data_IF_861229875205
#
_entry.id   IF_861229875205
#
_cell.length_a   1.000
_cell.length_b   1.000
_cell.length_c   1.000
_cell.angle_alpha   90.00
_cell.angle_beta   90.00
_cell.angle_gamma   90.00
#
_symmetry.space_group_name_H-M   'P 1'
#
loop_
_entity.id
_entity.type
_entity.pdbx_description
1 polymer ?
#
# COMPACT_ATOMS: atom_id res chain seq x y z
N UNK A 1 -8.13 -28.56 8.54
CA UNK A 1 -7.28 -27.48 9.02
C UNK A 1 -7.13 -26.54 7.96
N UNK A 2 -7.40 -25.25 8.18
CA UNK A 2 -7.75 -24.34 7.61
C UNK A 2 -6.79 -23.42 6.64
N UNK A 3 -6.49 -23.26 5.65
CA UNK A 3 -5.05 -22.64 4.53
C UNK A 3 -5.59 -21.53 4.64
N UNK A 4 -4.38 -20.54 5.41
CA UNK A 4 -5.08 -18.88 5.08
C UNK A 4 -3.62 -18.62 3.89
N UNK A 5 -2.70 -19.21 3.44
CA UNK A 5 -2.05 -18.68 2.40
C UNK A 5 -2.25 -18.60 1.78
N UNK A 6 -1.49 -17.14 0.91
CA UNK A 6 -2.14 -16.81 -0.40
C UNK A 6 -0.87 -16.44 -1.36
N UNK A 7 -1.01 -16.17 -3.00
CA UNK A 7 0.13 -15.99 -3.97
C UNK A 7 0.04 -14.19 -4.51
N UNK A 8 1.08 -13.77 -4.76
CA UNK A 8 1.38 -12.58 -5.45
C UNK A 8 2.59 -13.08 -6.87
N UNK A 9 2.08 -12.87 -7.65
CA UNK A 9 2.30 -12.60 -8.73
C UNK A 9 3.26 -13.85 -8.79
N UNK A 10 3.28 -15.51 -8.27
CA UNK A 10 4.44 -16.35 -8.21
C UNK A 10 4.75 -16.22 -6.95
N UNK A 11 4.98 -15.35 -6.33
CA UNK A 11 5.53 -15.36 -4.73
C UNK A 11 4.52 -15.59 -3.20
N UNK A 12 4.38 -16.71 -2.84
CA UNK A 12 3.70 -17.22 -1.89
C UNK A 12 3.89 -16.94 -0.68
N UNK A 13 2.76 -16.49 0.24
CA UNK A 13 2.86 -15.43 1.11
C UNK A 13 1.97 -16.68 2.15
N UNK A 14 2.74 -16.44 3.86
CA UNK A 14 2.14 -18.05 4.58
C UNK A 14 0.80 -17.24 5.29
N UNK A 15 -0.12 -16.00 4.90
CA UNK A 15 -1.19 -15.41 4.80
C UNK A 15 -0.63 -14.05 4.32
N UNK A 16 -2.37 -13.79 3.94
CA UNK A 16 -2.73 -12.18 3.03
C UNK A 16 -2.12 -11.13 4.08
N UNK A 17 -1.90 -11.38 5.19
CA UNK A 17 -1.60 -9.65 6.20
C UNK A 17 -0.22 -9.03 6.06
N UNK A 18 -0.19 -7.56 5.50
CA UNK A 18 1.11 -6.94 5.30
C UNK A 18 0.24 -5.29 5.53
N UNK A 19 1.61 -5.21 6.29
CA UNK A 19 1.48 -3.74 6.49
C UNK A 19 1.72 -2.67 6.04
N UNK A 20 1.02 -1.56 5.79
CA UNK A 20 1.45 -1.01 4.68
C UNK A 20 2.41 0.32 5.08
N UNK A 21 3.16 0.36 3.89
CA UNK A 21 4.35 1.20 3.79
C UNK A 21 4.18 2.61 4.35
N UNK A 22 3.32 3.31 4.35
CA UNK A 22 3.21 5.15 5.53
C UNK A 22 3.05 4.75 6.88
N UNK A 23 2.36 3.51 7.33
CA UNK A 23 2.44 3.26 9.04
C UNK A 23 3.09 2.72 9.31
N UNK A 24 4.01 1.67 8.96
CA UNK A 24 4.86 0.76 9.46
C UNK A 24 6.77 1.24 9.37
N UNK A 25 6.70 2.62 8.41
CA UNK A 25 8.41 2.14 8.34
C UNK A 25 9.19 0.76 7.73
N UNK A 26 9.90 1.08 8.37
CA UNK A 26 11.19 -0.13 8.34
C UNK A 26 10.93 -1.51 9.21
N UNK A 27 9.72 -1.21 9.75
CA UNK A 27 9.45 -2.57 11.10
C UNK A 27 10.69 -2.32 12.68
N UNK A 28 11.45 -1.61 12.47
CA UNK A 28 12.19 -1.21 13.70
C UNK A 28 11.31 -1.11 14.98
N UNK A 29 9.86 -0.06 15.22
CA UNK A 29 9.83 -0.14 15.88
C UNK A 29 8.66 -1.00 16.41
N UNK A 30 8.21 -2.22 15.30
CA UNK A 30 7.30 -3.14 15.75
C UNK A 30 7.56 -4.01 16.32
N UNK A 31 8.71 -4.73 15.79
CA UNK A 31 9.37 -5.85 16.76
C UNK A 31 9.51 -5.77 18.04
N UNK A 32 9.21 -4.93 18.31
CA UNK A 32 9.39 -4.24 19.75
C UNK A 32 7.53 -4.94 20.30
N UNK A 33 6.95 -5.02 19.55
CA UNK A 33 5.65 -5.41 20.02
C UNK A 33 5.29 -7.38 19.91
N UNK A 34 5.61 -7.88 18.51
CA UNK A 34 5.74 -8.94 18.00
C UNK A 34 6.81 -9.55 17.09
N UNK A 35 7.14 -10.62 16.68
CA UNK A 35 7.98 -11.46 15.92
C UNK A 35 7.42 -11.21 14.00
N UNK A 36 8.28 -9.81 13.49
CA UNK A 36 7.55 -9.71 12.49
C UNK A 36 7.33 -11.01 11.53
N UNK A 37 8.42 -12.14 11.53
CA UNK A 37 8.32 -13.13 10.61
C UNK A 37 7.01 -13.86 10.55
N UNK A 38 5.64 -13.27 11.19
CA UNK A 38 4.06 -13.68 11.17
C UNK A 38 4.20 -13.02 10.00
N UNK A 39 4.16 -12.18 9.73
CA UNK A 39 3.51 -11.31 8.80
C UNK A 39 3.66 -12.02 7.58
N UNK A 40 2.61 -12.15 6.51
CA UNK A 40 2.84 -11.95 4.78
C UNK A 40 4.15 -11.94 4.51
N UNK A 41 3.95 -10.02 4.51
CA UNK A 41 4.94 -9.82 3.82
C UNK A 41 5.45 -8.63 4.60
N UNK A 42 6.05 -7.37 4.02
CA UNK A 42 6.09 -5.87 4.47
C UNK A 42 6.42 -5.18 3.47
N UNK A 43 5.35 -3.89 3.36
CA UNK A 43 5.32 -2.99 2.38
C UNK A 43 6.20 -2.05 3.19
N UNK A 44 7.66 -1.68 2.71
CA UNK A 44 8.46 -0.60 3.43
C UNK A 44 8.41 0.70 3.16
N UNK A 45 8.53 1.42 3.73
CA UNK A 45 8.23 2.99 3.88
C UNK A 45 8.61 3.43 2.00
N UNK A 46 7.92 4.41 1.54
CA UNK A 46 8.21 4.86 0.36
C UNK A 46 9.24 5.71 0.17
N UNK A 47 10.08 5.00 -0.86
CA UNK A 47 11.37 5.70 -1.20
C UNK A 47 11.42 6.41 -2.20
N UNK A 48 12.50 7.13 -2.01
CA UNK A 48 12.31 8.45 -3.00
C UNK A 48 13.23 8.60 -3.57
N UNK A 49 14.18 8.70 -4.91
CA UNK A 49 15.66 9.16 -4.96
C UNK A 49 16.33 9.50 -4.22
N UNK A 50 15.90 11.09 -4.12
CA UNK A 50 16.55 11.90 -2.38
C UNK A 50 15.95 12.09 -1.39
N UNK A 51 16.59 11.79 -0.14
CA UNK A 51 16.26 12.31 1.11
C UNK A 51 15.05 13.04 1.04
N UNK A 52 13.96 13.62 2.14
CA UNK A 52 13.00 13.94 1.98
C UNK A 52 12.31 14.40 3.69
N UNK A 53 12.83 15.38 4.11
CA UNK A 53 11.89 15.78 5.32
C UNK A 53 10.90 15.66 6.01
N UNK A 54 9.75 15.01 4.69
CA UNK A 54 8.49 15.39 4.55
C UNK A 54 7.69 17.21 4.73
N UNK A 55 6.56 17.57 5.47
CA UNK A 55 5.97 18.91 5.09
C UNK A 55 6.31 19.06 6.83
N UNK A 56 5.76 20.80 6.76
CA UNK A 56 5.48 21.12 7.79
C UNK A 56 4.87 20.46 8.78
N UNK A 57 4.91 20.92 10.02
CA UNK A 57 3.99 20.72 10.89
C UNK A 57 2.28 21.79 11.09
N UNK A 58 1.67 20.77 11.34
CA UNK A 58 1.37 20.05 11.57
C UNK A 58 0.93 19.26 10.51
N UNK A 59 1.20 18.36 10.56
CA UNK A 59 0.87 17.19 8.84
C UNK A 59 0.39 15.88 9.21
N UNK A 60 -0.36 15.18 10.75
CA UNK A 60 -0.85 14.52 11.08
C UNK A 60 -2.31 14.74 12.02
N UNK A 61 -3.46 14.73 11.84
CA UNK A 61 -4.92 14.73 12.85
C UNK A 61 -5.39 14.24 12.86
N UNK A 62 -5.99 13.39 14.02
CA UNK A 62 -7.12 13.06 13.86
C UNK A 62 -8.45 13.26 13.84
N UNK A 63 -9.28 12.62 13.38
CA UNK A 63 -10.93 12.79 12.75
C UNK A 63 -11.96 11.86 13.02
N UNK A 64 -13.02 12.12 12.93
CA UNK A 64 -14.18 10.87 13.23
C UNK A 64 -13.70 9.73 12.56
N UNK A 65 -13.47 8.66 12.71
CA UNK A 65 -14.09 7.19 12.22
C UNK A 65 -12.47 7.16 11.31
N UNK A 66 -11.25 7.91 11.68
CA UNK A 66 -10.14 7.92 10.85
C UNK A 66 -8.70 8.82 11.44
N UNK A 67 -7.66 9.14 10.56
CA UNK A 67 -6.83 10.37 10.37
C UNK A 67 -6.44 10.83 9.18
N UNK A 68 -5.95 12.66 9.40
CA UNK A 68 -5.68 12.81 8.15
C UNK A 68 -4.41 13.19 8.13
N UNK A 69 -3.49 12.88 6.89
CA UNK A 69 -1.96 13.20 7.20
C UNK A 69 -1.76 13.92 6.26
N UNK A 70 -0.64 14.69 5.67
CA UNK A 70 0.24 15.04 4.33
C UNK A 70 1.61 15.19 5.64
N UNK A 71 2.43 14.14 5.37
CA UNK A 71 3.33 13.74 5.80
C UNK A 71 4.73 14.15 4.62
N UNK A 72 4.36 14.13 3.53
CA UNK A 72 5.30 14.54 2.46
C UNK A 72 6.09 13.75 2.29
N UNK A 73 6.14 12.22 1.80
CA UNK A 73 6.82 11.19 1.69
C UNK A 73 8.36 11.36 2.62
N UNK A 74 7.94 11.35 4.16
CA UNK A 74 9.62 11.58 4.71
C UNK A 74 9.89 10.31 4.28
N UNK A 75 11.81 9.92 3.73
CA UNK A 75 12.21 9.27 3.95
C UNK A 75 13.52 9.44 3.39
N UNK A 76 14.74 8.63 4.17
CA UNK A 76 16.13 9.00 3.94
C UNK A 76 16.82 8.68 2.49
N UNK A 77 15.91 8.45 1.12
CA UNK A 77 16.37 8.02 0.08
C UNK A 77 16.84 6.99 -0.53
N UNK A 78 16.90 6.64 -1.97
CA UNK A 78 17.26 5.31 -1.73
C UNK A 78 18.83 4.79 -1.63
N UNK A 79 19.72 5.88 -1.53
CA UNK A 79 20.61 5.31 -1.36
C UNK A 79 20.92 4.27 0.22
N UNK A 80 20.21 5.56 1.32
CA UNK A 80 20.17 4.86 2.02
C UNK A 80 19.52 3.72 2.74
N UNK A 81 18.24 3.32 2.09
CA UNK A 81 17.42 2.64 1.89
C UNK A 81 18.04 1.45 2.00
N UNK A 82 19.11 1.30 0.30
CA UNK A 82 19.70 0.25 0.05
C UNK A 82 20.73 -0.04 1.11
N UNK A 83 21.53 0.68 1.41
CA UNK A 83 22.68 0.49 2.40
C UNK A 83 22.75 0.32 3.90
N UNK A 84 21.70 0.84 4.31
CA UNK A 84 21.30 0.58 5.79
C UNK A 84 20.46 0.21 6.48
N UNK A 85 18.69 0.65 5.36
CA UNK A 85 17.52 0.60 6.17
C UNK A 85 16.82 -1.18 5.88
N UNK A 86 17.71 -1.83 4.65
CA UNK A 86 17.19 -2.94 3.81
C UNK A 86 17.78 -3.62 4.43
N UNK A 87 19.45 -3.36 4.49
CA UNK A 87 20.13 -4.76 5.55
C UNK A 87 19.83 -5.01 7.17
N UNK A 88 19.04 -3.87 7.98
CA UNK A 88 18.78 -3.84 8.89
C UNK A 88 17.39 -4.55 9.36
N UNK A 89 16.31 -4.36 8.37
CA UNK A 89 15.13 -5.01 8.07
C UNK A 89 15.16 -6.70 7.82
N UNK A 90 16.32 -6.98 7.15
CA UNK A 90 17.06 -8.30 6.97
C UNK A 90 17.46 -9.21 7.61
N UNK A 91 17.67 -8.92 9.32
CA UNK A 91 17.99 -8.65 10.31
C UNK A 91 16.83 -9.66 11.17
N UNK A 92 15.70 -8.96 10.93
CA UNK A 92 14.55 -8.98 11.81
C UNK A 92 13.40 -9.62 11.45
N UNK A 93 13.70 -9.62 9.61
CA UNK A 93 12.48 -10.05 8.64
C UNK A 93 12.86 -10.93 7.56
N UNK A 94 12.34 -12.00 7.29
CA UNK A 94 13.15 -13.08 6.02
C UNK A 94 12.21 -13.61 5.12
N UNK A 95 11.62 -12.97 4.93
CA UNK A 95 10.53 -13.34 3.97
C UNK A 95 10.59 -11.89 2.64
N UNK A 96 10.33 -12.17 1.30
CA UNK A 96 10.11 -10.98 0.34
C UNK A 96 9.37 -9.80 1.14
N UNK A 97 10.26 -8.62 0.19
CA UNK A 97 10.27 -7.49 1.09
C UNK A 97 8.84 -7.11 -0.05
N UNK A 98 8.07 -6.20 0.08
CA UNK A 98 7.50 -4.95 -0.76
C UNK A 98 7.92 -3.72 -1.11
N UNK A 99 9.07 -3.50 -1.94
CA UNK A 99 9.42 -1.86 -2.22
C UNK A 99 8.57 -0.63 -2.51
N UNK A 100 7.78 -0.12 -1.72
CA UNK A 100 7.36 1.14 -2.38
C UNK A 100 8.05 2.25 -2.59
N UNK A 101 7.73 2.59 -4.00
CA UNK A 101 8.79 3.73 -4.29
C UNK A 101 8.09 4.72 -4.85
N UNK A 102 8.61 5.92 -4.47
CA UNK A 102 8.08 7.18 -4.77
C UNK A 102 8.27 8.25 -5.95
N UNK A 103 8.06 8.54 -7.07
CA UNK A 103 8.91 9.13 -8.26
C UNK A 103 8.20 10.68 -8.71
N UNK A 104 8.71 11.69 -8.81
CA UNK A 104 7.96 12.79 -9.24
C UNK A 104 8.16 13.38 -10.39
N UNK A 105 8.79 12.42 -11.28
CA UNK A 105 9.41 12.21 -12.71
C UNK A 105 9.51 10.65 -13.17
N UNK A 106 9.07 10.61 -14.30
CA UNK A 106 9.19 9.10 -15.11
C UNK A 106 10.86 8.91 -14.16
N UNK A 107 11.75 9.82 -14.63
CA UNK A 107 13.05 9.66 -14.77
C UNK A 107 13.48 9.01 -12.63
N UNK A 108 12.86 9.24 -12.20
CA UNK A 108 12.73 8.79 -10.81
C UNK A 108 12.24 7.59 -10.36
N UNK A 109 11.21 6.90 -11.10
CA UNK A 109 10.37 5.90 -10.72
C UNK A 109 11.77 4.71 -11.48
N UNK A 110 12.11 5.26 -12.69
CA UNK A 110 13.18 4.03 -13.51
C UNK A 110 14.45 3.99 -12.86
N UNK A 111 14.79 4.80 -11.96
CA UNK A 111 15.97 5.36 -10.72
C UNK A 111 15.87 4.03 -9.81
N UNK A 112 14.83 4.64 -9.31
CA UNK A 112 14.26 3.41 -8.04
C UNK A 112 14.20 2.84 -8.51
N UNK A 113 13.51 1.97 -9.20
CA UNK A 113 12.95 0.37 -10.35
C UNK A 113 14.69 -0.01 -10.29
N UNK A 114 15.60 0.42 -10.84
CA UNK A 114 16.83 -0.03 -11.09
C UNK A 114 17.53 -0.56 -9.56
N UNK A 115 17.18 0.96 -8.73
CA UNK A 115 17.97 0.67 -7.62
C UNK A 115 17.40 -1.02 -6.93
N UNK A 116 16.07 -0.84 -6.68
CA UNK A 116 15.61 -1.88 -6.28
C UNK A 116 15.59 -3.91 -6.89
N UNK A 117 15.52 -3.50 -8.31
CA UNK A 117 15.91 -4.93 -8.77
C UNK A 117 17.06 -5.68 -8.15
N UNK A 118 17.89 -4.43 -7.69
CA UNK A 118 19.69 -5.57 -7.58
C UNK A 118 19.65 -6.05 -5.62
N UNK A 119 18.01 -5.44 -5.00
CA UNK A 119 18.69 -5.90 -3.90
C UNK A 119 17.14 -7.57 -3.63
N UNK A 120 18.24 -8.18 -2.84
CA UNK A 120 18.03 -9.91 -3.65
C UNK A 120 16.52 -10.03 -2.57
N UNK A 121 16.37 -9.55 -1.08
CA UNK A 121 15.15 -9.64 -0.31
C UNK A 121 13.93 -9.16 -0.89
N UNK A 122 13.88 -7.94 -2.00
CA UNK A 122 12.80 -6.94 -2.40
C UNK A 122 12.15 -8.42 -3.59
N UNK A 123 11.19 -8.60 -3.22
CA UNK A 123 10.25 -9.96 -4.24
C UNK A 123 9.09 -8.89 -4.75
N UNK A 124 8.50 -7.74 -4.47
CA UNK A 124 7.67 -7.12 -5.86
C UNK A 124 7.71 -5.32 -5.29
N UNK A 125 8.02 -4.76 -6.57
CA UNK A 125 7.83 -3.41 -6.15
C UNK A 125 6.47 -2.78 -6.32
N UNK A 126 6.18 -1.92 -5.65
CA UNK A 126 4.65 -1.16 -5.37
C UNK A 126 5.01 0.54 -5.65
N UNK A 127 4.58 0.59 -7.00
CA UNK A 127 4.73 2.20 -7.66
C UNK A 127 3.77 2.99 -7.03
N UNK A 128 4.02 3.76 -6.28
CA UNK A 128 3.26 4.87 -5.38
C UNK A 128 2.95 5.74 -6.43
N UNK A 129 2.52 5.60 -7.47
CA UNK A 129 1.68 7.06 -8.38
C UNK A 129 0.81 8.40 -7.77
N UNK A 130 0.36 7.96 -6.70
CA UNK A 130 0.03 9.52 -6.06
C UNK A 130 0.64 10.74 -5.86
N UNK A 131 1.98 10.60 -6.12
CA UNK A 131 2.13 12.15 -6.46
C UNK A 131 2.54 13.28 -7.29
N UNK A 132 2.51 14.17 -6.75
CA UNK A 132 2.28 15.52 -7.98
C UNK A 132 3.61 15.13 -8.72
N UNK A 133 3.27 14.94 -10.21
CA UNK A 133 3.92 15.61 -11.36
C UNK A 133 4.50 16.47 -11.47
N UNK A 134 5.56 17.20 -11.13
CA UNK A 134 6.09 18.31 -11.38
C UNK A 134 6.01 18.77 -12.85
N UNK A 135 5.95 17.89 -14.09
CA UNK A 135 6.16 18.46 -15.54
C UNK A 135 4.78 18.62 -16.00
N UNK A 136 3.70 18.16 -14.91
CA UNK A 136 2.24 18.36 -15.23
C UNK A 136 1.82 19.23 -14.26
N UNK A 137 2.26 20.08 -14.23
CA UNK A 137 1.59 20.99 -13.17
C UNK A 137 1.03 20.63 -12.15
N UNK A 138 1.41 19.69 -11.30
CA UNK A 138 1.35 19.15 -9.68
C UNK A 138 0.05 18.14 -9.85
N UNK A 139 -0.32 17.72 -11.28
CA UNK A 139 -1.84 16.43 -11.01
C UNK A 139 -0.58 15.21 -10.74
N UNK A 140 -1.44 14.38 -10.12
CA UNK A 140 -0.75 12.79 -9.67
C UNK A 140 -0.45 12.38 -11.06
N UNK A 141 0.30 11.45 -11.13
CA UNK A 141 1.01 10.56 -12.11
C UNK A 141 -0.66 9.79 -12.21
N UNK A 142 -1.72 9.31 -10.98
CA UNK A 142 -2.09 8.17 -11.08
C UNK A 142 -3.45 8.47 -11.20
N UNK A 143 -3.68 10.04 -11.80
CA UNK A 143 -5.16 10.63 -12.36
C UNK A 143 -5.87 10.71 -13.79
N UNK A 144 -4.56 10.57 -14.48
CA UNK A 144 -4.52 9.84 -15.78
C UNK A 144 -3.47 8.73 -16.35
N UNK A 145 -4.78 7.73 -17.10
CA UNK A 145 -4.27 6.74 -17.92
C UNK A 145 -2.87 6.54 -18.50
N UNK A 146 -2.96 7.46 -19.39
CA UNK A 146 -1.53 7.82 -20.11
C UNK A 146 -0.43 8.01 -19.10
N UNK A 147 -0.74 8.77 -18.22
CA UNK A 147 0.46 8.75 -16.97
C UNK A 147 0.86 7.53 -16.12
N UNK A 148 -0.36 7.17 -15.71
CA UNK A 148 0.07 5.48 -15.61
C UNK A 148 0.58 4.33 -16.16
N UNK A 149 0.49 4.45 -17.33
CA UNK A 149 1.09 3.73 -18.42
C UNK A 149 2.40 4.14 -18.93
N UNK A 150 2.62 4.97 -18.81
CA UNK A 150 4.10 5.71 -18.88
C UNK A 150 4.80 5.34 -17.63
N UNK A 151 4.84 5.79 -16.60
CA UNK A 151 5.33 4.88 -15.52
C UNK A 151 5.47 3.76 -15.49
N UNK A 152 4.31 3.03 -15.70
CA UNK A 152 4.49 1.39 -15.05
C UNK A 152 5.20 1.11 -16.64
N UNK A 153 5.21 1.55 -18.09
CA UNK A 153 6.74 1.00 -18.92
C UNK A 153 7.58 1.28 -18.47
N UNK A 154 7.87 2.33 -18.08
CA UNK A 154 9.64 2.98 -17.34
C UNK A 154 9.84 2.03 -16.47
N UNK A 155 8.87 1.59 -15.72
CA UNK A 155 9.48 1.06 -14.26
C UNK A 155 9.73 -0.54 -14.58
N UNK A 156 8.90 -1.32 -15.20
CA UNK A 156 9.27 -2.60 -16.43
C UNK A 156 10.16 -2.60 -17.23
N UNK A 157 10.81 -1.84 -17.61
CA UNK A 157 12.01 -1.57 -18.20
C UNK A 157 13.23 -2.10 -17.57
N UNK A 158 13.43 -1.23 -16.37
CA UNK A 158 14.20 -1.39 -15.29
C UNK A 158 14.23 -2.67 -14.54
N UNK A 159 13.15 -3.42 -14.33
CA UNK A 159 13.01 -4.48 -13.32
C UNK A 159 12.56 -5.70 -13.70
N UNK A 160 12.89 -6.51 -13.48
CA UNK A 160 12.35 -7.69 -13.50
C UNK A 160 11.71 -8.75 -12.61
N UNK A 161 11.41 -7.78 -11.13
CA UNK A 161 10.58 -8.13 -10.23
C UNK A 161 8.98 -7.95 -10.46
N UNK A 162 8.25 -9.00 -10.44
CA UNK A 162 6.75 -8.15 -10.01
C UNK A 162 6.80 -6.81 -10.14
N UNK A 163 5.92 -6.06 -10.75
CA UNK A 163 5.57 -4.54 -10.38
C UNK A 163 3.84 -4.37 -10.20
N UNK A 164 3.64 -3.94 -9.02
CA UNK A 164 2.33 -3.68 -8.67
C UNK A 164 2.33 -2.19 -8.82
N UNK A 165 1.01 -1.49 -9.42
CA UNK A 165 0.71 -0.08 -9.58
C UNK A 165 -0.12 -0.12 -8.37
N UNK A 166 0.10 1.23 -7.85
CA UNK A 166 -0.55 1.82 -6.01
C UNK A 166 -1.42 2.72 -6.85
N UNK A 167 -2.89 2.43 -6.84
CA UNK A 167 -3.71 3.38 -7.50
C UNK A 167 -4.08 4.25 -5.94
N UNK A 168 -4.81 5.26 -6.38
CA UNK A 168 -5.23 7.08 -5.65
C UNK A 168 -7.02 6.38 -5.78
N UNK A 169 -7.73 6.58 -4.98
CA UNK A 169 -9.24 6.50 -5.21
C UNK A 169 -9.56 8.07 -5.60
N UNK A 170 -8.87 9.02 -5.95
CA UNK A 170 -9.07 9.98 -5.89
C UNK A 170 -9.26 10.80 -7.53
N UNK A 171 -10.08 9.69 -8.26
CA UNK A 171 -10.61 9.77 -9.27
C UNK A 171 -12.25 9.06 -9.96
N UNK A 172 -12.73 9.63 -11.02
CA UNK A 172 -14.10 9.43 -11.17
C UNK A 172 -14.20 8.06 -11.43
N UNK A 173 -13.36 7.00 -12.07
CA UNK A 173 -13.85 5.90 -12.43
C UNK A 173 -12.19 4.74 -12.61
N UNK A 174 -11.94 4.23 -11.02
CA UNK A 174 -10.71 3.48 -10.77
C UNK A 174 -10.03 2.93 -11.84
N UNK A 175 -10.98 2.36 -12.58
CA UNK A 175 -10.62 0.89 -13.56
C UNK A 175 -10.61 1.45 -14.49
N UNK A 176 -9.87 2.92 -15.04
CA UNK A 176 -9.53 3.37 -16.04
C UNK A 176 -8.15 3.24 -16.25
N UNK A 177 -7.59 3.83 -14.66
CA UNK A 177 -6.20 3.42 -14.20
C UNK A 177 -6.15 1.88 -14.29
N UNK A 178 -6.57 1.00 -13.79
CA UNK A 178 -6.19 -0.39 -13.31
C UNK A 178 -6.30 -0.89 -14.47
N UNK A 179 -7.02 -0.45 -15.98
CA UNK A 179 -6.58 -0.87 -17.10
C UNK A 179 -5.87 -0.50 -17.93
N UNK A 180 -5.28 0.70 -18.00
CA UNK A 180 -3.95 1.43 -18.13
C UNK A 180 -2.72 0.70 -17.59
N UNK A 181 -2.16 0.61 -15.95
CA UNK A 181 -1.29 -0.37 -15.75
C UNK A 181 -1.24 -1.84 -16.36
N UNK A 182 -2.56 -2.68 -16.64
CA UNK A 182 -2.63 -3.78 -17.18
C UNK A 182 -2.29 -4.22 -18.28
N UNK A 183 -2.54 -2.94 -19.48
CA UNK A 183 -1.91 -2.71 -20.66
C UNK A 183 -0.39 -2.33 -20.91
N UNK A 184 0.40 -2.10 -20.13
CA UNK A 184 0.99 -1.29 -20.04
C UNK A 184 1.92 -2.15 -19.40
N UNK A 185 1.47 -3.54 -19.03
CA UNK A 185 1.97 -4.81 -18.05
C UNK A 185 2.58 -4.72 -16.62
N UNK A 186 1.82 -4.33 -16.38
CA UNK A 186 1.81 -4.36 -14.55
C UNK A 186 1.56 -5.78 -14.38
N UNK A 187 2.03 -6.47 -13.25
CA UNK A 187 1.85 -7.49 -12.65
C UNK A 187 0.82 -7.57 -11.79
N UNK A 188 0.35 -6.27 -10.75
CA UNK A 188 -0.43 -6.60 -9.92
C UNK A 188 -0.97 -5.17 -9.97
N UNK A 189 -2.15 -5.34 -8.98
CA UNK A 189 -2.49 -3.54 -8.67
C UNK A 189 -2.75 -3.32 -7.08
N UNK A 190 -2.15 -2.21 -6.21
CA UNK A 190 -2.37 -1.86 -4.87
C UNK A 190 -3.23 -0.91 -4.98
N UNK A 191 -4.61 -1.12 -3.91
CA UNK A 191 -5.77 -0.05 -4.01
C UNK A 191 -6.15 -0.39 -2.46
N UNK A 192 -7.05 0.94 -2.12
CA UNK A 192 -6.58 2.25 -2.53
C UNK A 192 -5.66 2.96 -1.66
N UNK A 193 -4.70 3.98 -2.16
CA UNK A 193 -4.39 4.96 -1.38
C UNK A 193 -5.37 6.01 -0.72
N UNK A 194 -4.73 6.94 0.34
CA UNK A 194 -5.52 7.86 0.70
C UNK A 194 -6.59 8.40 0.15
N UNK A 195 -8.02 8.66 0.70
CA UNK A 195 -8.87 9.92 0.45
C UNK A 195 -8.44 11.34 0.83
N UNK A 196 -8.66 11.97 -0.68
CA UNK A 196 -8.16 13.51 0.04
C UNK A 196 -9.17 14.22 0.40
N UNK A 197 -9.44 14.93 1.90
CA UNK A 197 -10.05 15.34 2.76
C UNK A 197 -9.36 16.22 3.24
N UNK A 198 -10.34 17.11 4.02
CA UNK A 198 -9.51 18.89 4.98
C UNK A 198 -10.68 18.49 6.44
N UNK A 199 -10.19 19.47 7.17
CA UNK A 199 -10.40 19.53 8.22
C UNK A 199 -10.19 20.98 8.63
N UNK A 200 -10.75 21.81 9.45
CA UNK A 200 -10.83 23.27 9.89
C UNK A 200 -11.53 23.13 11.75
N UNK A 201 -10.45 23.81 12.32
CA UNK A 201 -10.50 23.77 13.73
C UNK A 201 -11.50 25.32 13.65
N UNK A 202 -12.54 25.60 13.69
CA UNK A 202 -13.82 26.45 13.82
C UNK A 202 -13.32 27.69 14.43
N UNK A 203 -12.83 27.33 15.82
CA UNK A 203 -12.23 27.97 16.83
C UNK A 203 -10.59 29.11 16.59
N UNK A 204 -10.04 28.73 15.99
CA UNK A 204 -9.15 29.29 15.35
C UNK A 204 -8.85 29.65 13.89
N UNK A 205 -9.61 29.36 13.08
CA UNK A 205 -10.54 29.91 11.83
C UNK A 205 -9.43 29.82 10.64
N UNK A 206 -8.45 28.31 10.66
CA UNK A 206 -6.92 27.80 10.34
C UNK A 206 -7.73 26.08 9.51
N UNK A 207 -6.74 25.56 8.75
CA UNK A 207 -6.62 24.35 8.43
C UNK A 207 -5.83 23.56 9.58
N UNK A 208 -6.63 22.51 9.94
CA UNK A 208 -6.25 21.46 10.95
C UNK A 208 -4.35 21.32 10.39
N UNK A 209 -4.29 20.64 9.31
CA UNK A 209 -2.78 20.77 8.69
C UNK A 209 -2.38 21.63 7.93
N UNK A 210 -0.57 21.84 7.71
CA UNK A 210 0.07 22.93 7.25
C UNK A 210 -0.04 22.97 6.36
N UNK A 211 -0.42 22.43 5.20
CA UNK A 211 -1.02 21.96 3.75
C UNK A 211 -2.12 21.90 3.34
N UNK A 212 -3.14 22.05 4.67
CA UNK A 212 -4.64 22.31 4.52
C UNK A 212 -5.12 21.36 4.03
N UNK A 213 -5.12 20.44 3.04
CA UNK A 213 -5.49 19.38 2.56
C UNK A 213 -4.25 18.06 2.74
N UNK A 214 -5.14 16.84 3.00
CA UNK A 214 -4.24 15.54 3.29
C UNK A 214 -5.07 14.72 2.72
N UNK A 215 -4.53 13.69 3.19
CA UNK A 215 -4.88 12.08 2.60
C UNK A 215 -5.94 11.83 4.15
N UNK A 216 -7.17 11.05 3.91
CA UNK A 216 -7.99 10.72 5.09
C UNK A 216 -7.98 8.97 4.71
N UNK A 217 -7.26 8.49 6.21
CA UNK A 217 -7.06 7.23 6.06
C UNK A 217 -7.93 6.46 7.32
N UNK A 218 -8.00 5.70 7.36
CA UNK A 218 -8.71 4.68 8.66
C UNK A 218 -10.38 3.92 8.69
N UNK A 219 -11.27 3.57 9.32
CA UNK A 219 -12.49 2.87 9.13
C UNK A 219 -13.38 3.57 8.31
N UNK A 220 -13.33 4.70 8.39
CA UNK A 220 -14.66 5.84 7.33
C UNK A 220 -14.51 5.42 6.08
N UNK A 221 -12.92 5.01 5.47
CA UNK A 221 -13.02 4.78 4.30
C UNK A 221 -13.24 3.22 3.53
N UNK A 222 -13.32 2.38 4.14
CA UNK A 222 -13.43 1.10 4.67
C UNK A 222 -14.18 0.39 3.33
N UNK A 223 -15.65 0.68 3.53
CA UNK A 223 -16.22 0.81 2.38
C UNK A 223 -16.09 1.49 0.86
N UNK A 224 -15.56 2.22 1.08
CA UNK A 224 -14.94 3.60 -0.50
C UNK A 224 -13.68 1.74 -1.19
N UNK A 225 -13.03 1.31 0.03
CA UNK A 225 -12.23 0.73 -0.61
C UNK A 225 -12.38 -0.87 -0.81
N UNK A 226 -13.18 -1.41 -0.06
CA UNK A 226 -14.22 -2.59 -0.96
C UNK A 226 -14.52 -2.33 -2.35
N UNK A 227 -15.26 -1.20 -2.58
CA UNK A 227 -16.02 -1.28 -3.64
C UNK A 227 -14.97 -0.94 -4.65
N UNK A 228 -13.68 -0.29 -4.30
CA UNK A 228 -12.74 -0.05 -5.51
C UNK A 228 -12.37 -1.14 -6.12
N UNK A 229 -11.90 -1.99 -4.90
CA UNK A 229 -11.47 -3.31 -4.99
C UNK A 229 -12.65 -4.20 -6.23
N UNK A 230 -13.69 -4.20 -5.76
CA UNK A 230 -14.65 -4.86 -5.70
C UNK A 230 -14.66 -4.47 -7.88
N UNK A 231 -14.65 -3.36 -7.93
CA UNK A 231 -15.01 -2.48 -9.54
C UNK A 231 -13.61 -2.97 -10.01
N UNK A 232 -11.92 -2.85 -9.79
CA UNK A 232 -10.95 -3.16 -10.28
C UNK A 232 -10.68 -5.22 -10.50
N UNK A 233 -11.88 -5.56 -9.47
CA UNK A 233 -11.23 -7.41 -9.55
C UNK A 233 -12.05 -7.63 -11.16
N UNK A 234 -13.40 -6.60 -11.18
CA UNK A 234 -14.02 -7.20 -12.21
C UNK A 234 -13.88 -6.52 -13.87
N UNK A 235 -12.29 -5.43 -13.49
CA UNK A 235 -11.89 -4.88 -14.88
C UNK A 235 -10.83 -5.35 -15.48
N UNK A 236 -10.01 -5.72 -14.56
CA UNK A 236 -8.33 -6.43 -14.69
C UNK A 236 -8.77 -8.10 -14.25
N UNK A 237 -7.63 -8.70 -14.97
CA UNK A 237 -7.16 -10.08 -14.74
C UNK A 237 -6.00 -10.23 -13.21
N UNK A 238 -5.65 -9.15 -13.12
CA UNK A 238 -4.43 -9.07 -12.48
C UNK A 238 -4.68 -9.43 -10.58
N UNK A 239 -3.60 -9.73 -10.46
CA UNK A 239 -3.39 -9.92 -8.58
C UNK A 239 -3.64 -8.56 -7.81
N UNK A 240 -4.07 -8.71 -6.82
CA UNK A 240 -4.51 -7.14 -6.22
C UNK A 240 -4.44 -7.48 -4.71
N UNK A 241 -3.65 -6.38 -4.25
CA UNK A 241 -3.61 -5.85 -3.03
C UNK A 241 -4.39 -5.42 -2.78
N UNK A 242 -6.00 -5.19 -1.60
CA UNK A 242 -6.33 -4.46 -1.40
C UNK A 242 -5.75 -3.90 0.61
N UNK A 243 -6.40 -2.41 0.21
CA UNK A 243 -5.79 -1.19 1.78
C UNK A 243 -7.01 -0.27 1.73
N UNK A 244 -6.96 0.06 2.75
CA UNK A 244 -8.10 1.11 3.49
C UNK A 244 -9.47 1.17 4.03
N UNK A 245 -8.66 0.88 5.53
CA UNK A 245 -9.75 0.97 6.75
C UNK A 245 -9.95 -0.15 7.33
N UNK A 246 -9.38 -1.53 7.02
CA UNK A 246 -9.10 -2.85 7.49
C UNK A 246 -8.41 -2.66 9.22
N UNK A 247 -9.10 -3.80 9.89
CA UNK A 247 -9.13 -2.89 11.52
C UNK A 247 -9.15 -4.72 11.76
N UNK A 248 -9.68 -5.77 11.45
CA UNK A 248 -9.91 -7.36 11.95
C UNK A 248 -9.81 -8.46 10.91
N UNK A 249 -10.23 -8.86 11.29
CA UNK A 249 -10.27 -10.53 10.59
C UNK A 249 -11.30 -10.24 9.48
N UNK A 250 -12.79 -10.46 9.40
CA UNK A 250 -13.92 -9.93 9.23
C UNK A 250 -13.57 -9.35 8.19
N UNK A 251 -12.76 -7.78 8.46
CA UNK A 251 -12.93 -7.19 7.06
C UNK A 251 -11.69 -7.48 5.88
N UNK A 252 -11.02 -8.20 6.37
CA UNK A 252 -9.63 -8.63 5.65
C UNK A 252 -10.25 -9.70 4.85
N UNK A 253 -11.54 -11.11 5.45
CA UNK A 253 -11.89 -11.80 4.79
C UNK A 253 -13.09 -10.89 3.62
N UNK A 254 -14.16 -9.99 3.90
CA UNK A 254 -14.47 -8.93 3.06
C UNK A 254 -13.95 -8.30 2.14
N UNK A 255 -12.49 -7.75 2.11
CA UNK A 255 -11.87 -7.36 1.16
C UNK A 255 -11.16 -8.52 -0.17
N UNK A 256 -10.76 -9.59 1.00
CA UNK A 256 -10.80 -10.39 -0.66
C UNK A 256 -11.94 -11.24 -1.02
N UNK A 257 -12.97 -11.52 -0.36
CA UNK A 257 -14.64 -11.77 -1.14
C UNK A 257 -14.79 -10.82 -2.16
N UNK A 258 -14.17 -9.17 -2.05
CA UNK A 258 -14.73 -7.83 -2.96
C UNK A 258 -13.34 -8.64 -4.23
N UNK A 259 -12.09 -9.18 -4.40
CA UNK A 259 -11.13 -9.70 -4.98
C UNK A 259 -9.77 -9.48 -4.52
N UNK A 260 -9.75 -8.74 -3.32
CA UNK A 260 -8.03 -9.28 -2.99
C UNK A 260 -7.43 -9.84 -2.88
N UNK A 261 -6.10 -10.66 -3.46
CA UNK A 261 -5.43 -11.33 -3.15
C UNK A 261 -4.53 -11.30 -1.89
N UNK A 262 -4.09 -10.89 -1.48
CA UNK A 262 -3.32 -9.92 -0.09
C UNK A 262 -4.76 -8.91 0.75
N UNK A 263 -4.11 -8.48 1.48
CA UNK A 263 -4.02 -6.73 2.31
C UNK A 263 -3.11 -6.02 2.71
N UNK A 264 -3.40 -4.83 2.73
CA UNK A 264 -2.45 -3.61 3.48
C UNK A 264 -3.13 -3.00 4.87
N UNK A 265 -2.50 -3.66 5.85
CA UNK A 265 -3.10 -2.83 7.13
C UNK A 265 -2.62 -0.99 7.23
N UNK A 266 -3.16 -0.33 7.34
CA UNK A 266 -2.60 1.11 7.48
C UNK A 266 -2.83 1.78 8.60
N UNK A 267 -3.55 2.71 8.79
CA UNK A 267 -3.93 3.34 10.00
C UNK A 267 -4.28 2.79 11.12
N UNK A 268 -4.64 1.73 11.53
CA UNK A 268 -4.74 0.50 12.37
C UNK A 268 -3.45 0.28 13.30
N UNK A 269 -2.32 0.20 12.50
CA UNK A 269 -1.18 -0.22 13.25
C UNK A 269 -0.97 0.97 13.92
N UNK A 270 -1.14 2.24 13.77
CA UNK A 270 -1.13 4.01 14.49
C UNK A 270 -1.86 3.54 15.71
N UNK A 271 -2.95 3.22 15.81
CA UNK A 271 -3.79 2.92 17.05
C UNK A 271 -4.35 2.04 17.83
N UNK A 272 -3.15 0.57 16.89
CA UNK A 272 -3.78 -0.90 18.09
C UNK A 272 -1.99 -1.61 17.17
N UNK A 273 -1.01 -1.28 17.91
CA UNK A 273 -0.02 -1.95 17.27
C UNK A 273 0.14 -3.45 16.86
N UNK A 274 -0.50 -3.98 17.69
CA UNK A 274 -0.90 -5.71 17.58
C UNK A 274 -1.66 -6.02 16.46
N UNK A 275 -2.37 -5.01 15.96
CA UNK A 275 -3.21 -5.33 14.69
C UNK A 275 -3.44 -6.51 13.73
N UNK A 276 -1.86 -6.85 13.23
CA UNK A 276 -1.43 -7.28 11.88
C UNK A 276 -1.35 -8.71 12.86
N UNK A 277 -0.64 -8.82 14.07
CA UNK A 277 -0.54 -10.06 15.27
C UNK A 277 -2.40 -10.55 15.22
N UNK A 278 -3.13 -9.58 15.62
CA UNK A 278 -4.35 -10.36 15.62
C UNK A 278 -5.24 -10.86 14.99
N UNK A 279 -5.11 -10.35 13.82
CA UNK A 279 -5.58 -10.58 13.03
C UNK A 279 -5.30 -12.18 11.95
N UNK A 280 -4.00 -12.40 11.95
CA UNK A 280 -3.54 -13.32 11.64
C UNK A 280 -3.72 -14.63 12.41
N UNK A 281 -3.99 -14.19 14.21
CA UNK A 281 -4.52 -15.28 14.97
C UNK A 281 -5.72 -15.48 14.93
N UNK A 282 -6.26 -14.42 14.90
CA UNK A 282 -7.83 -14.91 14.43
C UNK A 282 -8.59 -15.24 12.94
N UNK A 283 -7.59 -14.80 12.01
CA UNK A 283 -8.55 -15.37 10.55
C UNK A 283 -8.60 -17.16 10.31
N UNK A 284 -7.50 -17.82 10.55
CA UNK A 284 -8.05 -19.08 10.59
C UNK A 284 -9.11 -19.82 11.36
N UNK A 285 -9.47 -19.33 12.57
CA UNK A 285 -10.57 -19.30 13.46
C UNK A 285 -11.69 -18.83 12.83
N UNK A 286 -11.84 -17.59 11.89
CA UNK A 286 -12.81 -16.89 11.25
C UNK A 286 -13.57 -17.88 9.88
N UNK A 287 -12.21 -18.63 9.36
CA UNK A 287 -12.41 -19.02 8.13
C UNK A 287 -13.36 -20.23 8.38
N UNK A 288 -12.58 -21.05 9.81
CA UNK A 288 -13.54 -22.50 10.23
C UNK A 288 -14.75 -22.29 10.53
N UNK A 289 -15.25 -21.34 10.82
CA UNK A 289 -16.61 -20.45 11.41
C UNK A 289 -17.30 -20.40 9.94
N UNK A 290 -16.78 -19.80 9.25
CA UNK A 290 -17.34 -19.79 7.95
C UNK A 290 -17.94 -20.75 6.71
N UNK A 291 -17.00 -21.99 7.28
CA UNK A 291 -16.64 -23.03 6.46
C UNK A 291 -15.70 -22.99 5.05
N UNK A 292 -14.58 -21.81 5.34
CA UNK A 292 -13.88 -21.66 4.53
C UNK A 292 -12.53 -22.62 4.88
N UNK A 293 -12.41 -23.37 3.75
CA UNK A 293 -10.43 -24.71 3.81
C UNK A 293 -9.67 -23.82 3.11
N UNK A 294 -9.21 -23.43 2.19
CA UNK A 294 -8.81 -22.31 1.92
C UNK A 294 -9.41 -20.70 1.53
N UNK A 295 -8.66 -20.16 2.12
CA UNK A 295 -8.63 -18.43 1.55
C UNK A 295 -8.14 -17.57 0.67
N UNK A 296 -8.00 -18.79 -0.50
CA UNK A 296 -7.92 -17.76 -1.85
C UNK A 296 -9.11 -18.28 -2.62
N UNK A 297 -9.99 -19.49 -2.12
CA UNK A 297 -11.26 -19.82 -2.75
C UNK A 297 -12.57 -18.43 -2.44
N UNK A 298 -12.14 -17.90 -1.66
CA UNK A 298 -13.12 -16.64 -1.29
C UNK A 298 -12.28 -15.70 -2.17
N UNK A 299 -11.67 -15.18 -2.97
CA UNK A 299 -10.71 -14.78 -3.90
C UNK A 299 -12.22 -13.95 -4.60
N UNK A 300 -13.08 -12.82 -4.76
CA UNK A 300 -13.44 -12.59 -5.67
C UNK A 300 -15.18 -13.24 -6.26
N UNK A 301 -15.67 -13.91 -4.94
CA UNK A 301 -16.69 -14.82 -5.35
C UNK A 301 -18.03 -13.95 -5.20
N UNK A 302 -17.77 -12.75 -5.20
CA UNK A 302 -19.60 -11.39 -4.93
C UNK A 302 -19.59 -11.20 -6.54
#
# INVERSE_FOLDING_TARGET
MVSIKTRLSGIELDNPVIPASGTFAFGEEFQQFYDLNILGSISFKGTTVEERPGNALPRIAECPAGMLNSVGLQNPGVKKVVEEELPRLGKIFHKPLIANISGFSIEDFSLLSEAMDQVENVGILEVNISCPNVSHGGMAFGTDPKSVEAVCRAVKEKTKKPVYMKLSPNVTDITEMARAAESAGADGIALINTVLGMRIDIRKRKAVLANKVGGYSGPGIFPIAVRAVYQVHQAVKLPRIGMGGIRNAGDVVEMMMAGASAVEIGAENLVHPHVCEEIIEELPLLCEELGIEDIQDIIGII
#
